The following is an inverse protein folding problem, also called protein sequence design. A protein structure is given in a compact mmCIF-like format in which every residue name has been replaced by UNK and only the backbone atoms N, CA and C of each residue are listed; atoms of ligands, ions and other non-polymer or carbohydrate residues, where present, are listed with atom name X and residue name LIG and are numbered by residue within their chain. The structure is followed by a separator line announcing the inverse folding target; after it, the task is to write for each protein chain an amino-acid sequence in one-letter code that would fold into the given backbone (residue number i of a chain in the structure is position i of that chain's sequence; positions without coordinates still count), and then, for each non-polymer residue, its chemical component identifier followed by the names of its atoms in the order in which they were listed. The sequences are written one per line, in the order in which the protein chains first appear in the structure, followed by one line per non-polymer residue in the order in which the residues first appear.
data_IF_249264594548
#
_entry.id   IF_249264594548
#
_cell.length_a   1.000
_cell.length_b   1.000
_cell.length_c   1.000
_cell.angle_alpha   90.00
_cell.angle_beta   90.00
_cell.angle_gamma   90.00
#
_symmetry.space_group_name_H-M   'P 1'
#
loop_
_entity.id
_entity.type
_entity.pdbx_description
1 polymer ?
#
# COMPACT_ATOMS: atom_id res chain seq x y z
N UNK A 1 2.48 12.63 1.82
CA UNK A 1 4.00 12.31 2.15
C UNK A 1 4.32 13.00 3.60
N UNK A 2 4.19 14.03 3.68
CA UNK A 2 4.75 14.36 5.10
C UNK A 2 4.05 13.63 6.07
N UNK A 3 3.11 13.55 6.44
CA UNK A 3 2.26 12.92 7.12
C UNK A 3 3.20 10.99 7.74
N UNK A 4 2.93 10.91 6.77
CA UNK A 4 4.13 9.82 6.55
C UNK A 4 5.19 9.53 6.80
N UNK A 5 6.10 10.93 6.59
CA UNK A 5 7.54 10.90 6.88
C UNK A 5 7.57 11.23 8.92
N UNK A 6 6.58 12.21 9.04
CA UNK A 6 6.61 13.04 10.26
C UNK A 6 5.52 12.01 11.36
N UNK A 7 4.62 11.68 11.28
CA UNK A 7 3.67 11.00 11.80
C UNK A 7 3.35 9.43 12.21
N UNK A 8 3.32 8.95 10.77
CA UNK A 8 3.03 7.76 10.55
C UNK A 8 4.30 6.77 10.00
N UNK A 9 5.32 7.30 10.39
CA UNK A 9 6.84 6.28 10.01
C UNK A 9 7.28 5.34 10.78
N UNK A 10 6.48 4.70 11.65
CA UNK A 10 6.98 3.39 11.59
C UNK A 10 6.42 1.96 11.01
N UNK A 11 7.37 1.24 11.14
CA UNK A 11 6.83 -0.21 10.31
C UNK A 11 5.50 -0.44 10.04
N UNK A 12 4.93 -0.49 9.34
CA UNK A 12 3.23 -0.94 9.30
C UNK A 12 3.02 -2.43 9.18
N UNK A 13 3.95 -3.59 9.25
CA UNK A 13 3.66 -4.82 9.66
C UNK A 13 4.25 -5.06 11.20
N UNK A 14 4.29 -3.99 12.25
CA UNK A 14 4.64 -4.09 13.44
C UNK A 14 3.54 -3.57 14.35
N UNK A 15 2.79 -4.34 15.60
CA UNK A 15 1.86 -4.41 16.07
C UNK A 15 1.95 -2.77 17.00
N UNK A 16 2.86 -2.49 17.44
CA UNK A 16 3.13 -1.59 18.51
C UNK A 16 2.43 -0.34 18.07
N UNK A 17 2.94 0.87 19.17
CA UNK A 17 2.43 2.13 18.52
C UNK A 17 2.87 2.68 17.75
N UNK A 18 4.20 2.26 17.31
CA UNK A 18 4.58 3.24 16.09
C UNK A 18 4.06 3.20 14.97
N UNK A 19 3.50 1.54 14.74
CA UNK A 19 3.47 0.52 13.34
C UNK A 19 1.86 0.81 13.04
N UNK A 20 1.15 0.79 13.75
CA UNK A 20 -0.22 1.39 13.91
C UNK A 20 -0.68 2.24 12.67
N UNK A 21 0.06 3.49 12.76
CA UNK A 21 -0.39 5.05 11.99
C UNK A 21 0.27 4.89 11.03
N UNK A 22 1.37 3.78 10.62
CA UNK A 22 1.90 3.60 9.18
C UNK A 22 1.12 2.37 8.14
N UNK A 23 0.45 1.24 9.28
CA UNK A 23 -0.72 0.46 8.63
C UNK A 23 -1.34 0.83 8.06
N UNK A 24 -2.32 1.95 9.14
CA UNK A 24 -3.94 2.94 8.87
C UNK A 24 -3.28 3.75 7.47
N UNK A 25 -2.30 4.65 7.22
CA UNK A 25 -1.59 5.44 6.23
C UNK A 25 -1.56 4.59 4.72
N UNK A 26 -1.12 3.12 4.90
CA UNK A 26 -1.21 2.11 3.53
C UNK A 26 -2.99 1.95 3.54
N UNK A 27 -3.07 1.45 4.47
CA UNK A 27 -4.44 0.81 3.99
C UNK A 27 -5.55 1.84 3.37
N UNK A 28 -5.39 3.07 4.18
CA UNK A 28 -6.19 4.64 3.60
C UNK A 28 -6.20 4.75 2.20
N UNK A 29 -5.01 4.51 1.66
CA UNK A 29 -4.47 4.68 0.19
C UNK A 29 -5.20 3.45 -0.45
N UNK A 30 -4.57 2.22 -0.23
CA UNK A 30 -5.56 1.01 -0.57
C UNK A 30 -6.97 1.56 -1.03
N UNK A 31 -7.34 1.87 -0.05
CA UNK A 31 -8.85 2.33 -0.36
C UNK A 31 -9.38 3.04 -1.38
N UNK A 32 -8.18 4.24 -1.56
CA UNK A 32 -8.55 5.44 -2.18
C UNK A 32 -8.51 4.82 -3.47
N UNK A 33 -7.04 3.99 -3.93
CA UNK A 33 -7.01 3.73 -5.23
C UNK A 33 -7.90 2.44 -5.41
N UNK A 34 -8.50 1.86 -4.41
CA UNK A 34 -9.59 0.80 -5.32
C UNK A 34 -10.72 1.23 -5.69
N UNK A 35 -11.44 2.31 -4.87
CA UNK A 35 -12.33 3.56 -4.79
C UNK A 35 -12.20 4.13 -6.16
N UNK A 36 -11.23 4.42 -6.66
CA UNK A 36 -10.69 5.08 -7.99
C UNK A 36 -11.09 3.90 -9.27
N UNK A 37 -10.81 2.66 -8.82
CA UNK A 37 -10.75 1.80 -10.06
C UNK A 37 -11.85 0.88 -10.21
N UNK A 38 -13.04 1.28 -9.13
CA UNK A 38 -14.35 0.37 -9.29
C UNK A 38 -13.56 -1.28 -8.58
N UNK A 39 -12.75 -1.48 -7.53
CA UNK A 39 -12.32 -3.05 -6.93
C UNK A 39 -12.42 -2.46 -5.97
N UNK A 40 -12.33 -3.98 -5.01
CA UNK A 40 -12.14 -4.42 -3.68
C UNK A 40 -10.44 -4.17 -3.40
N UNK A 41 -10.25 -3.47 -2.02
CA UNK A 41 -8.82 -2.88 -1.28
C UNK A 41 -8.21 -4.02 -1.59
N UNK A 42 -8.46 -5.41 -1.52
CA UNK A 42 -7.57 -6.66 -1.60
C UNK A 42 -7.23 -7.15 -2.78
N UNK A 43 -7.99 -6.39 -4.13
CA UNK A 43 -7.38 -6.48 -5.40
C UNK A 43 -5.92 -5.73 -5.69
N UNK A 44 -6.09 -4.49 -4.75
CA UNK A 44 -5.00 -3.65 -4.84
C UNK A 44 -3.71 -3.68 -4.54
N UNK A 45 -2.88 -4.64 -5.25
CA UNK A 45 -1.19 -4.67 -4.97
C UNK A 45 -0.21 -3.08 -5.02
N UNK A 46 0.31 -2.78 -3.94
CA UNK A 46 1.71 -1.55 -3.89
C UNK A 46 2.71 -2.10 -5.04
N UNK A 47 3.27 -1.76 -5.70
CA UNK A 47 4.70 -2.05 -6.03
C UNK A 47 5.75 -0.46 -5.63
N UNK A 48 6.98 -0.49 -6.15
CA UNK A 48 7.80 0.05 -6.66
C UNK A 48 7.31 1.56 -7.63
N UNK A 49 6.70 0.96 -8.72
CA UNK A 49 6.04 1.44 -9.98
C UNK A 49 5.64 0.37 -10.99
N UNK A 50 5.20 1.25 -12.20
CA UNK A 50 4.50 0.89 -13.49
C UNK A 50 5.86 -0.32 -14.17
N UNK A 51 6.84 -0.08 -14.03
CA UNK A 51 7.87 -1.49 -14.77
C UNK A 51 8.00 -2.65 -13.33
N UNK A 52 7.59 -2.76 -12.14
CA UNK A 52 7.70 -3.48 -11.86
C UNK A 52 6.22 -4.41 -11.62
N UNK A 53 5.23 -3.52 -11.36
CA UNK A 53 3.74 -3.89 -11.43
C UNK A 53 3.82 -4.74 -12.95
N UNK A 54 4.20 -4.67 -13.75
CA UNK A 54 4.30 -5.47 -15.26
C UNK A 54 5.16 -6.64 -15.01
N UNK A 55 6.01 -6.46 -14.66
CA UNK A 55 6.94 -7.91 -14.69
C UNK A 55 5.86 -8.39 -13.81
N UNK A 56 5.42 -7.99 -12.57
CA UNK A 56 4.33 -8.89 -11.29
C UNK A 56 3.42 -9.89 -12.17
N UNK A 57 2.45 -8.83 -13.17
CA UNK A 57 1.56 -9.25 -13.55
C UNK A 57 1.84 -10.38 -14.85
N UNK A 58 3.02 -9.95 -15.68
CA UNK A 58 3.37 -11.21 -16.87
C UNK A 58 4.53 -12.41 -16.10
N UNK A 59 5.02 -12.34 -15.69
CA UNK A 59 5.94 -13.25 -14.87
C UNK A 59 5.49 -13.79 -13.73
N UNK A 60 4.74 -13.69 -12.74
CA UNK A 60 3.89 -13.68 -11.44
C UNK A 60 2.83 -14.89 -11.88
N UNK A 61 2.58 -14.42 -13.27
CA UNK A 61 1.40 -15.56 -13.42
C UNK A 61 1.61 -16.87 -14.47
N UNK A 62 2.57 -17.30 -14.36
CA UNK A 62 3.63 -18.41 -14.93
C UNK A 62 4.28 -19.02 -13.90
#
# INVERSE_FOLDING_TARGET
MRAAMQDAYGNPSSPHWAGIPAKQFVETGRGEVAALLGCTPEEVVFTSGGSEANNLALKGAF
#
